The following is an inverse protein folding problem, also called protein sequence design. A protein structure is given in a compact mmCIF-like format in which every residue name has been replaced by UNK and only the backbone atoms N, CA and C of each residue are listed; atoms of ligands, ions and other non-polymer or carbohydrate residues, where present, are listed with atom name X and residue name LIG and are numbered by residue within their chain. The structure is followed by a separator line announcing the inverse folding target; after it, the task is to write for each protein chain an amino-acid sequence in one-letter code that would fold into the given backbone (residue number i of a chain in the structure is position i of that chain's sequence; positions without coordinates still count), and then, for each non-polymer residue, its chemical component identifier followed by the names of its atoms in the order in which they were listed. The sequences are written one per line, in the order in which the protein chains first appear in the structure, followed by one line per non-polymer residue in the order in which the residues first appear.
data_IF_187753872924
#
_entry.id   IF_187753872924
#
_cell.length_a   1.000
_cell.length_b   1.000
_cell.length_c   1.000
_cell.angle_alpha   90.00
_cell.angle_beta   90.00
_cell.angle_gamma   90.00
#
_symmetry.space_group_name_H-M   'P 1'
#
loop_
_entity.id
_entity.type
_entity.pdbx_description
1 polymer ?
#
# COMPACT_ATOMS: atom_id res chain seq x y z
N UNK A 1 95.03 -44.11 23.50
CA UNK A 1 94.12 -42.79 23.45
C UNK A 1 93.33 -43.39 21.77
N UNK A 2 93.85 -43.65 20.74
CA UNK A 2 93.30 -44.05 19.51
C UNK A 2 91.42 -44.34 19.71
N UNK A 3 91.05 -45.18 20.32
CA UNK A 3 89.87 -45.69 20.30
C UNK A 3 88.79 -44.83 20.59
N UNK A 4 88.77 -43.84 21.70
CA UNK A 4 88.34 -42.36 21.94
C UNK A 4 87.81 -41.14 20.88
N UNK A 5 89.06 -41.12 20.29
CA UNK A 5 89.18 -40.43 19.12
C UNK A 5 88.34 -40.50 18.10
N UNK A 6 88.56 -41.71 17.55
CA UNK A 6 87.78 -42.49 16.93
C UNK A 6 86.39 -42.19 17.13
N UNK A 7 85.91 -43.07 18.35
CA UNK A 7 84.29 -43.06 18.68
C UNK A 7 83.77 -41.24 18.53
N UNK A 8 84.70 -40.27 18.86
CA UNK A 8 84.32 -38.66 19.27
C UNK A 8 83.88 -38.17 17.57
N UNK A 9 85.27 -39.12 16.81
CA UNK A 9 84.88 -38.86 15.34
C UNK A 9 83.72 -39.43 14.33
N UNK A 10 83.53 -39.90 14.84
CA UNK A 10 81.96 -40.39 14.11
C UNK A 10 80.77 -39.67 14.33
N UNK A 11 80.82 -38.90 15.69
CA UNK A 11 79.73 -38.03 16.11
C UNK A 11 79.58 -36.36 15.82
N UNK A 12 78.53 -35.97 16.04
CA UNK A 12 78.55 -34.59 15.96
C UNK A 12 78.99 -33.81 17.38
N UNK A 13 79.92 -33.11 17.34
CA UNK A 13 80.55 -32.42 18.62
C UNK A 13 79.82 -31.39 18.99
N UNK A 14 79.55 -31.06 20.38
CA UNK A 14 79.25 -29.81 20.91
C UNK A 14 80.11 -29.74 22.10
N UNK A 15 81.14 -28.68 21.82
CA UNK A 15 82.10 -27.71 22.87
C UNK A 15 81.49 -27.34 23.96
N UNK A 16 82.28 -27.83 25.24
CA UNK A 16 81.41 -27.07 26.66
C UNK A 16 82.78 -26.69 27.30
N UNK A 17 83.00 -25.48 27.63
CA UNK A 17 84.29 -25.31 28.15
C UNK A 17 83.47 -24.53 29.65
N UNK A 18 84.17 -24.66 30.39
CA UNK A 18 84.03 -24.73 31.59
C UNK A 18 84.88 -23.91 32.39
N UNK A 19 84.46 -22.35 33.02
CA UNK A 19 85.24 -21.24 33.55
C UNK A 19 85.26 -21.20 34.73
N UNK A 20 86.29 -21.35 36.01
CA UNK A 20 85.79 -20.99 36.93
C UNK A 20 85.96 -19.32 37.56
N UNK A 21 85.19 -18.82 38.43
CA UNK A 21 84.94 -17.76 37.68
C UNK A 21 85.70 -17.28 39.55
N UNK A 22 86.34 -17.67 40.41
CA UNK A 22 87.52 -17.28 41.43
C UNK A 22 87.89 -18.21 42.54
N UNK A 23 88.53 -18.24 43.21
CA UNK A 23 89.52 -19.59 44.08
C UNK A 23 88.83 -19.23 45.44
N UNK A 24 88.21 -18.45 45.69
CA UNK A 24 87.29 -18.51 46.69
C UNK A 24 85.90 -19.33 47.21
N UNK A 25 85.49 -20.09 46.02
CA UNK A 25 84.10 -20.86 46.05
C UNK A 25 83.08 -19.89 45.82
N UNK A 26 83.09 -18.57 46.09
CA UNK A 26 82.21 -17.37 46.39
C UNK A 26 81.34 -17.31 45.30
N UNK A 27 79.91 -17.58 45.36
CA UNK A 27 79.12 -17.00 44.56
C UNK A 27 79.06 -15.75 43.74
N UNK A 28 79.34 -14.78 44.39
CA UNK A 28 79.41 -13.30 44.06
C UNK A 28 80.39 -12.94 44.04
N UNK A 29 81.82 -13.61 43.88
CA UNK A 29 83.19 -12.72 43.01
C UNK A 29 83.36 -13.48 41.97
N UNK A 30 83.91 -12.20 41.17
CA UNK A 30 84.40 -12.41 39.77
C UNK A 30 85.55 -11.66 39.97
N UNK A 31 86.41 -12.98 39.39
CA UNK A 31 87.74 -12.26 39.50
C UNK A 31 88.21 -12.11 37.63
N UNK A 32 88.10 -10.76 37.34
CA UNK A 32 88.06 -10.76 35.90
C UNK A 32 89.64 -11.32 35.37
N UNK A 33 90.69 -10.99 35.92
CA UNK A 33 91.70 -11.39 35.53
C UNK A 33 92.13 -12.88 35.05
N UNK A 34 91.60 -13.46 36.52
CA UNK A 34 91.80 -15.26 36.46
C UNK A 34 90.99 -15.70 35.04
N UNK A 35 90.08 -15.38 35.17
CA UNK A 35 88.54 -15.30 33.57
C UNK A 35 89.32 -15.31 32.16
N UNK A 36 89.95 -13.56 32.26
CA UNK A 36 90.52 -13.14 31.26
C UNK A 36 91.79 -14.32 30.79
N UNK A 37 92.52 -14.79 31.76
CA UNK A 37 93.92 -15.74 31.62
C UNK A 37 92.84 -17.41 31.12
N UNK A 38 91.91 -17.76 31.57
CA UNK A 38 91.38 -18.68 31.30
C UNK A 38 90.68 -18.62 29.85
N UNK A 39 90.19 -17.71 29.42
CA UNK A 39 89.57 -17.66 28.29
C UNK A 39 90.83 -17.67 27.26
N UNK A 40 92.07 -17.22 27.14
CA UNK A 40 93.08 -16.49 26.74
C UNK A 40 93.41 -18.19 26.33
N UNK A 41 93.92 -18.74 27.76
CA UNK A 41 94.71 -20.22 27.80
C UNK A 41 94.00 -21.51 27.10
N UNK A 42 92.42 -20.97 27.39
CA UNK A 42 91.34 -22.46 26.71
C UNK A 42 90.82 -22.41 25.38
N UNK A 43 91.76 -20.87 24.63
CA UNK A 43 91.61 -20.68 22.65
C UNK A 43 89.93 -20.35 22.85
N UNK A 44 89.06 -19.64 24.04
CA UNK A 44 87.73 -18.77 23.56
C UNK A 44 87.66 -17.93 22.51
N UNK A 45 88.67 -17.11 23.26
CA UNK A 45 88.79 -15.83 21.79
C UNK A 45 89.34 -16.11 20.29
N UNK A 46 90.25 -16.90 20.33
CA UNK A 46 90.58 -17.59 18.99
C UNK A 46 89.39 -18.40 18.66
N UNK A 47 88.92 -19.50 18.94
CA UNK A 47 87.75 -19.98 18.40
C UNK A 47 86.42 -19.05 18.21
N UNK A 48 85.99 -18.08 18.65
CA UNK A 48 85.15 -16.50 18.29
C UNK A 48 85.51 -16.19 16.98
N UNK A 49 87.07 -15.71 17.36
CA UNK A 49 87.45 -15.47 16.27
C UNK A 49 87.45 -15.86 14.73
N UNK A 50 87.69 -17.19 15.29
CA UNK A 50 87.61 -17.94 13.71
C UNK A 50 86.19 -18.38 13.20
N UNK A 51 85.18 -18.59 14.40
CA UNK A 51 83.82 -18.53 14.23
C UNK A 51 83.19 -17.42 13.30
N UNK A 52 83.46 -16.21 13.82
CA UNK A 52 83.12 -14.88 13.34
C UNK A 52 83.81 -14.63 11.76
N UNK A 53 85.13 -14.80 11.13
CA UNK A 53 85.40 -14.95 10.36
C UNK A 53 85.27 -16.15 9.42
N UNK A 54 84.70 -17.32 9.98
CA UNK A 54 84.68 -18.10 9.36
C UNK A 54 82.77 -18.39 8.56
N UNK A 55 82.43 -19.39 7.92
CA UNK A 55 80.95 -19.55 7.60
C UNK A 55 80.73 -20.68 9.41
N UNK A 56 79.77 -19.78 10.53
CA UNK A 56 79.47 -20.41 11.09
C UNK A 56 78.44 -21.64 11.47
N UNK A 57 77.76 -21.50 10.50
CA UNK A 57 75.97 -22.41 10.02
C UNK A 57 76.75 -23.16 8.75
N UNK A 58 76.39 -24.58 8.63
CA UNK A 58 76.70 -24.81 7.61
C UNK A 58 75.31 -26.15 7.49
N UNK A 59 74.76 -25.92 6.37
CA UNK A 59 73.41 -26.43 6.25
C UNK A 59 72.74 -27.00 4.87
N UNK A 60 72.73 -28.45 4.68
CA UNK A 60 72.30 -29.33 3.58
C UNK A 60 71.25 -28.40 2.92
N UNK A 61 71.44 -28.41 1.53
CA UNK A 61 70.70 -28.13 0.53
C UNK A 61 69.49 -28.12 0.96
N UNK A 62 69.35 -29.59 1.24
CA UNK A 62 67.47 -30.34 1.43
C UNK A 62 66.97 -29.29 2.90
N UNK A 63 68.01 -29.34 3.58
CA UNK A 63 67.56 -28.61 4.68
C UNK A 63 67.40 -26.98 4.52
N UNK A 64 68.33 -26.32 3.87
CA UNK A 64 67.76 -25.07 3.86
C UNK A 64 66.58 -24.56 2.84
N UNK A 65 66.30 -25.54 1.55
CA UNK A 65 64.88 -25.79 1.25
C UNK A 65 64.28 -25.66 1.74
N UNK A 66 63.87 -26.63 2.90
CA UNK A 66 63.02 -27.46 3.85
C UNK A 66 62.54 -25.94 4.60
N UNK A 67 63.85 -25.29 5.08
CA UNK A 67 63.33 -23.91 6.20
C UNK A 67 63.20 -22.76 5.72
N UNK A 68 63.81 -22.34 4.08
CA UNK A 68 63.40 -20.98 3.84
C UNK A 68 62.33 -21.55 2.30
N UNK A 69 61.81 -22.56 2.26
CA UNK A 69 60.81 -22.38 0.91
C UNK A 69 60.07 -21.26 0.86
N UNK A 70 59.44 -20.70 1.27
CA UNK A 70 58.28 -19.96 1.67
C UNK A 70 59.04 -18.82 0.86
N UNK A 71 60.64 -18.51 1.38
CA UNK A 71 61.48 -16.95 0.60
C UNK A 71 61.61 -17.69 -1.04
N UNK A 72 61.80 -18.96 -1.37
CA UNK A 72 62.39 -19.82 -2.68
C UNK A 72 61.24 -19.00 -3.72
N UNK A 73 62.20 -19.00 -4.63
CA UNK A 73 61.08 -19.04 -6.13
C UNK A 73 60.65 -20.43 -6.77
N UNK A 74 61.88 -21.64 -6.03
CA UNK A 74 61.72 -22.79 -6.81
C UNK A 74 62.14 -23.72 -5.37
N UNK A 75 61.83 -24.73 -5.08
CA UNK A 75 61.99 -26.01 -4.21
C UNK A 75 63.55 -26.84 -4.63
N UNK A 76 64.32 -25.94 -5.04
CA UNK A 76 65.39 -26.86 -6.07
C UNK A 76 66.93 -26.12 -5.89
N UNK A 77 67.48 -26.10 -6.02
CA UNK A 77 68.94 -25.95 -6.03
C UNK A 77 69.06 -24.64 -6.59
N UNK A 78 68.37 -24.42 -7.58
CA UNK A 78 68.18 -22.73 -8.66
C UNK A 78 67.28 -21.84 -7.66
N UNK A 79 66.73 -22.54 -6.72
CA UNK A 79 65.95 -21.30 -5.96
C UNK A 79 66.70 -20.69 -4.81
N UNK A 80 67.54 -21.41 -4.80
CA UNK A 80 68.57 -21.08 -3.36
C UNK A 80 69.82 -19.70 -4.04
N UNK A 81 70.17 -20.54 -5.33
CA UNK A 81 71.04 -19.13 -6.10
C UNK A 81 70.49 -18.23 -6.31
N UNK A 82 69.15 -17.96 -6.55
CA UNK A 82 68.65 -16.69 -7.00
C UNK A 82 67.93 -16.25 -5.39
N UNK A 83 67.81 -16.65 -4.84
CA UNK A 83 67.38 -16.10 -3.50
C UNK A 83 68.80 -16.08 -2.80
N UNK A 84 69.99 -16.13 -2.84
CA UNK A 84 71.15 -15.60 -1.88
C UNK A 84 71.77 -14.35 -2.37
N UNK A 85 71.63 -14.44 -3.42
CA UNK A 85 72.10 -12.85 -3.91
C UNK A 85 70.89 -12.08 -3.56
N UNK A 86 69.99 -12.13 -4.16
CA UNK A 86 68.62 -10.64 -3.46
C UNK A 86 68.75 -11.05 -2.82
N UNK A 87 68.32 -11.62 -1.59
CA UNK A 87 68.03 -11.17 0.01
C UNK A 87 69.60 -11.17 1.10
N UNK A 88 70.77 -11.52 0.69
CA UNK A 88 72.27 -11.18 0.96
C UNK A 88 73.05 -10.70 -0.19
N UNK A 89 72.86 -9.42 -0.12
CA UNK A 89 73.80 -8.82 -1.16
C UNK A 89 75.31 -8.70 -1.03
N UNK A 90 75.78 -9.37 0.31
CA UNK A 90 77.14 -9.48 0.77
C UNK A 90 77.27 -10.55 0.29
N UNK A 91 78.24 -10.87 -0.38
CA UNK A 91 78.81 -12.19 -0.74
C UNK A 91 79.68 -12.81 0.24
N UNK A 92 80.11 -11.57 1.01
CA UNK A 92 80.97 -12.14 2.72
C UNK A 92 80.44 -12.91 3.22
N UNK A 93 79.06 -12.79 3.63
CA UNK A 93 78.24 -13.23 4.58
C UNK A 93 77.83 -14.68 3.89
N UNK A 94 77.77 -15.15 2.91
CA UNK A 94 77.27 -16.50 2.44
C UNK A 94 78.40 -17.37 1.45
N UNK A 95 78.57 -18.31 1.49
CA UNK A 95 79.00 -19.53 0.10
C UNK A 95 77.92 -20.28 -0.69
N UNK A 96 77.69 -20.96 -1.37
CA UNK A 96 76.83 -22.37 -1.80
C UNK A 96 78.28 -22.82 -2.53
N UNK A 97 77.83 -24.65 -1.57
CA UNK A 97 78.80 -25.06 -1.98
C UNK A 97 78.20 -26.34 -2.67
N UNK A 98 78.64 -27.50 -3.09
CA UNK A 98 77.91 -28.30 -4.21
C UNK A 98 76.34 -29.32 -3.08
N UNK A 99 76.28 -29.62 -1.76
CA UNK A 99 75.42 -30.27 -1.15
C UNK A 99 75.08 -29.38 0.27
N UNK A 100 75.57 -27.99 0.37
CA UNK A 100 75.93 -27.42 1.62
C UNK A 100 75.71 -25.92 0.93
N UNK A 101 74.48 -24.98 1.93
CA UNK A 101 74.88 -23.63 2.00
C UNK A 101 75.77 -23.10 3.19
N UNK A 102 76.53 -22.36 3.36
CA UNK A 102 77.11 -21.73 4.14
C UNK A 102 76.68 -20.56 4.41
N UNK A 103 77.05 -20.02 6.04
CA UNK A 103 76.23 -18.78 6.09
C UNK A 103 77.07 -18.56 7.27
N UNK A 104 77.30 -17.03 7.93
CA UNK A 104 77.76 -16.66 8.79
C UNK A 104 76.68 -16.02 9.60
N UNK A 105 76.77 -15.40 10.83
CA UNK A 105 75.35 -14.86 12.08
C UNK A 105 74.20 -14.14 11.30
N UNK A 106 75.27 -12.92 10.64
CA UNK A 106 74.64 -11.52 10.12
C UNK A 106 73.04 -12.29 9.26
N UNK A 107 73.74 -13.45 7.57
CA UNK A 107 73.21 -13.89 6.45
C UNK A 107 71.83 -14.33 7.41
N UNK A 108 72.10 -15.71 8.33
CA UNK A 108 70.95 -16.39 8.93
C UNK A 108 69.91 -15.68 9.76
N UNK A 109 70.30 -14.32 10.70
CA UNK A 109 69.43 -13.22 11.23
C UNK A 109 68.65 -12.69 10.05
N UNK A 110 69.08 -12.09 8.97
CA UNK A 110 68.19 -11.45 7.73
C UNK A 110 67.44 -12.65 7.47
N UNK A 111 68.00 -13.88 6.79
CA UNK A 111 66.72 -14.66 6.25
C UNK A 111 66.07 -15.26 7.24
N UNK A 112 66.04 -15.64 8.43
CA UNK A 112 64.93 -15.52 9.63
C UNK A 112 64.18 -14.66 9.48
N UNK A 113 64.09 -12.77 10.00
CA UNK A 113 63.72 -11.79 10.29
C UNK A 113 62.77 -11.69 8.68
N UNK A 114 63.08 -12.08 7.49
CA UNK A 114 62.66 -12.21 6.26
C UNK A 114 61.37 -12.87 6.25
N UNK A 115 61.75 -14.46 6.94
CA UNK A 115 60.96 -15.22 7.08
C UNK A 115 59.68 -15.01 8.16
N UNK A 116 60.04 -14.61 9.13
CA UNK A 116 58.72 -13.96 10.11
C UNK A 116 58.20 -13.22 9.63
N UNK A 117 58.53 -12.07 9.20
CA UNK A 117 57.79 -11.09 8.18
C UNK A 117 56.61 -11.60 7.27
N UNK A 118 57.61 -12.36 6.38
CA UNK A 118 56.59 -13.17 5.44
C UNK A 118 55.14 -13.89 6.21
N UNK A 119 55.83 -14.66 7.21
CA UNK A 119 54.45 -15.46 7.89
C UNK A 119 53.72 -14.47 8.28
N UNK A 120 53.99 -13.45 9.30
CA UNK A 120 53.33 -12.51 9.78
C UNK A 120 51.52 -12.21 8.64
N UNK A 121 52.75 -11.68 7.43
CA UNK A 121 51.86 -11.21 6.47
C UNK A 121 50.99 -12.19 5.85
N UNK A 122 51.01 -13.03 5.82
CA UNK A 122 50.16 -14.31 5.72
C UNK A 122 48.92 -14.53 6.59
N UNK A 123 49.43 -14.79 7.94
CA UNK A 123 48.64 -14.94 8.95
C UNK A 123 47.51 -13.34 8.98
N UNK A 124 48.00 -12.43 8.88
CA UNK A 124 47.34 -11.62 8.76
C UNK A 124 45.90 -11.63 7.70
N UNK A 125 46.57 -12.12 6.31
CA UNK A 125 45.75 -12.26 4.76
C UNK A 125 44.41 -13.27 5.90
N UNK A 126 45.16 -14.07 6.09
CA UNK A 126 44.50 -15.25 6.92
C UNK A 126 43.57 -15.03 7.40
N UNK A 127 43.88 -14.30 8.90
CA UNK A 127 42.53 -13.62 9.79
C UNK A 127 41.87 -12.90 9.02
N UNK A 128 42.31 -12.07 8.07
CA UNK A 128 41.48 -10.75 7.38
C UNK A 128 40.53 -11.45 6.67
N UNK A 129 40.48 -13.02 6.12
CA UNK A 129 39.44 -14.02 5.76
C UNK A 129 38.51 -14.16 6.36
N UNK A 130 38.89 -14.75 7.47
CA UNK A 130 37.91 -15.66 8.11
C UNK A 130 37.34 -14.43 8.95
N UNK A 131 37.68 -13.35 9.46
CA UNK A 131 37.27 -12.06 9.78
C UNK A 131 36.09 -11.79 9.31
N UNK A 132 36.39 -11.53 7.66
CA UNK A 132 35.21 -11.12 6.50
C UNK A 132 34.01 -12.41 6.67
N UNK A 133 34.85 -13.79 6.56
CA UNK A 133 33.62 -14.94 6.45
C UNK A 133 32.81 -14.65 7.95
N UNK A 134 33.09 -14.71 9.17
CA UNK A 134 32.44 -14.41 9.93
C UNK A 134 31.69 -13.13 10.56
N UNK A 135 32.05 -11.53 10.12
CA UNK A 135 31.33 -10.65 9.76
C UNK A 135 30.09 -11.17 8.19
N UNK A 136 30.07 -11.77 7.74
CA UNK A 136 29.39 -12.13 6.81
C UNK A 136 28.04 -13.26 6.98
N UNK A 137 28.32 -13.95 7.94
CA UNK A 137 27.35 -14.96 8.19
C UNK A 137 26.67 -14.07 9.69
N UNK A 138 27.16 -13.28 10.30
CA UNK A 138 26.74 -12.54 11.15
C UNK A 138 25.31 -11.78 10.47
N UNK A 139 25.86 -11.14 9.47
CA UNK A 139 25.55 -10.05 8.34
C UNK A 139 24.24 -10.62 7.88
N UNK A 140 24.29 -11.90 7.45
CA UNK A 140 23.00 -12.90 6.53
C UNK A 140 22.08 -13.21 7.67
N UNK A 141 22.37 -13.24 8.54
CA UNK A 141 21.59 -13.69 10.07
C UNK A 141 20.94 -12.41 10.31
N UNK A 142 21.10 -11.11 10.56
CA UNK A 142 20.71 -10.32 11.00
C UNK A 142 19.76 -9.76 9.69
N UNK A 143 20.19 -10.43 8.62
CA UNK A 143 19.17 -9.46 7.30
C UNK A 143 17.69 -10.89 7.45
N UNK A 144 17.84 -11.78 7.55
CA UNK A 144 16.88 -12.88 7.59
C UNK A 144 16.06 -12.23 8.30
N UNK A 145 16.21 -12.30 9.89
CA UNK A 145 15.68 -10.86 10.94
C UNK A 145 14.87 -10.24 10.97
N UNK A 146 15.78 -9.30 9.58
CA UNK A 146 14.72 -7.99 9.01
C UNK A 146 13.55 -8.01 8.31
N UNK A 147 14.24 -9.14 7.54
CA UNK A 147 12.96 -10.07 6.35
C UNK A 147 12.19 -10.43 6.75
N UNK A 148 11.92 -11.52 8.46
CA UNK A 148 10.46 -11.71 8.95
C UNK A 148 9.94 -10.19 9.49
N UNK A 149 10.70 -9.68 10.27
CA UNK A 149 10.13 -8.49 10.94
C UNK A 149 9.21 -8.09 10.17
N UNK A 150 10.11 -7.77 8.43
CA UNK A 150 8.88 -6.77 8.09
C UNK A 150 7.94 -7.31 7.15
N UNK A 151 7.88 -9.03 7.16
CA UNK A 151 6.88 -9.25 6.70
C UNK A 151 5.90 -8.85 7.69
N UNK A 152 6.11 -9.33 9.47
CA UNK A 152 5.43 -9.83 10.37
C UNK A 152 4.63 -8.53 10.31
N UNK A 153 5.51 -7.09 10.70
CA UNK A 153 4.70 -5.73 10.46
C UNK A 153 3.77 -5.61 9.19
N UNK A 154 4.06 -6.00 8.52
CA UNK A 154 3.15 -5.58 7.24
C UNK A 154 1.68 -6.86 7.17
N UNK A 155 1.67 -7.59 7.95
CA UNK A 155 0.72 -8.60 7.70
C UNK A 155 -0.09 -8.36 9.22
N UNK A 156 0.44 -7.85 10.14
CA UNK A 156 -0.28 -7.46 11.30
C UNK A 156 -0.87 -6.07 10.69
N UNK A 157 -0.34 -5.19 10.12
CA UNK A 157 -0.87 -3.21 9.95
C UNK A 157 -2.43 -4.13 8.90
N UNK A 158 -1.70 -5.12 7.86
CA UNK A 158 -3.24 -5.39 6.98
C UNK A 158 -4.21 -6.36 7.64
N UNK A 159 -4.03 -6.48 8.41
CA UNK A 159 -5.10 -7.79 9.37
C UNK A 159 -5.78 -6.61 10.05
N UNK A 160 -5.01 -5.59 10.87
CA UNK A 160 -5.74 -5.01 11.49
C UNK A 160 -6.48 -3.58 10.86
N UNK A 161 -6.11 -3.76 9.26
CA UNK A 161 -7.14 -2.36 8.33
C UNK A 161 -8.17 -3.64 7.99
N UNK A 162 -7.97 -4.72 7.98
CA UNK A 162 -8.99 -5.58 7.59
C UNK A 162 -10.12 -5.68 8.38
N UNK A 163 -9.68 -5.51 9.88
CA UNK A 163 -10.71 -5.45 10.79
C UNK A 163 -11.57 -4.10 10.84
N UNK A 164 -10.44 -3.24 10.87
CA UNK A 164 -11.26 -2.12 10.28
C UNK A 164 -12.40 -1.60 9.66
N UNK A 165 -11.98 -2.21 8.48
CA UNK A 165 -12.76 -1.93 7.22
C UNK A 165 -14.08 -3.08 7.08
N UNK A 166 -14.01 -4.03 8.26
CA UNK A 166 -14.95 -4.84 8.39
C UNK A 166 -15.66 -4.22 9.09
N UNK A 167 -15.67 -4.10 10.66
CA UNK A 167 -16.35 -3.10 11.57
C UNK A 167 -17.00 -1.95 10.65
N UNK A 168 -16.67 -1.08 10.08
CA UNK A 168 -17.14 0.12 9.27
C UNK A 168 -17.81 -0.44 8.64
N UNK A 169 -18.02 -1.27 7.62
CA UNK A 169 -18.86 -1.95 6.77
C UNK A 169 -19.95 -2.21 7.84
N UNK A 170 -20.10 -3.06 8.26
CA UNK A 170 -21.06 -3.25 9.76
C UNK A 170 -22.14 -2.33 10.30
N UNK A 171 -21.14 -1.29 10.57
CA UNK A 171 -21.39 0.06 11.58
C UNK A 171 -22.54 0.67 9.98
N UNK A 172 -22.13 0.52 8.69
CA UNK A 172 -22.81 1.12 7.62
C UNK A 172 -24.43 0.72 7.37
N UNK A 173 -23.63 -0.48 7.40
CA UNK A 173 -25.24 -1.56 7.12
C UNK A 173 -26.45 -1.31 8.14
N UNK A 174 -25.75 -1.41 9.37
CA UNK A 174 -26.77 -0.71 10.46
C UNK A 174 -27.21 0.78 10.44
N UNK A 175 -26.31 1.12 10.18
CA UNK A 175 -27.02 2.76 9.91
C UNK A 175 -27.66 3.21 8.86
N UNK A 176 -27.33 2.67 7.56
CA UNK A 176 -28.63 2.41 6.75
C UNK A 176 -29.76 1.82 7.01
N UNK A 177 -29.83 0.81 7.60
CA UNK A 177 -31.19 0.50 8.29
C UNK A 177 -31.75 1.28 9.52
N UNK A 178 -30.88 1.79 10.46
CA UNK A 178 -31.40 2.93 11.16
C UNK A 178 -32.02 4.04 10.01
N UNK A 179 -31.90 4.94 9.49
CA UNK A 179 -32.25 5.80 8.76
C UNK A 179 -33.32 5.44 8.14
N UNK A 180 -33.18 4.08 7.10
CA UNK A 180 -34.38 3.85 6.46
C UNK A 180 -35.19 4.07 7.24
N UNK A 181 -35.76 3.14 8.61
CA UNK A 181 -36.50 3.32 9.53
C UNK A 181 -37.19 4.10 10.14
N UNK A 182 -36.10 4.90 10.30
CA UNK A 182 -36.54 6.93 10.79
C UNK A 182 -37.46 7.15 9.43
N UNK A 183 -36.97 7.12 8.22
CA UNK A 183 -37.93 7.79 7.04
C UNK A 183 -39.10 6.99 7.05
N UNK A 184 -39.38 5.90 7.13
CA UNK A 184 -40.58 5.11 6.42
C UNK A 184 -41.36 5.49 8.16
N UNK A 185 -40.82 5.57 9.33
CA UNK A 185 -41.97 6.37 10.32
C UNK A 185 -42.29 7.69 9.77
N UNK A 186 -41.63 8.34 9.43
CA UNK A 186 -42.40 10.22 9.27
C UNK A 186 -43.14 9.70 8.05
N UNK A 187 -42.43 8.99 7.07
CA UNK A 187 -43.79 9.09 6.00
C UNK A 187 -45.20 8.28 6.46
N UNK A 188 -45.02 7.28 6.90
CA UNK A 188 -46.03 7.11 7.78
C UNK A 188 -47.10 7.84 7.74
N UNK A 189 -46.71 8.82 9.16
CA UNK A 189 -47.23 9.58 9.80
C UNK A 189 -47.74 10.95 8.74
N UNK A 190 -47.02 11.19 7.75
CA UNK A 190 -47.40 12.22 6.28
C UNK A 190 -48.62 11.81 5.53
N UNK A 191 -48.56 10.43 5.62
CA UNK A 191 -49.50 9.34 5.03
C UNK A 191 -50.88 9.63 5.54
N UNK A 192 -51.13 9.33 6.41
CA UNK A 192 -52.10 9.19 7.51
C UNK A 192 -53.16 10.48 7.51
N UNK A 193 -51.81 11.79 7.74
CA UNK A 193 -52.65 13.23 7.55
C UNK A 193 -52.85 13.34 6.10
N UNK A 194 -52.24 13.37 5.10
CA UNK A 194 -52.55 13.14 3.80
C UNK A 194 -54.04 12.46 3.44
N UNK A 195 -54.35 11.51 3.90
CA UNK A 195 -55.47 10.95 3.79
C UNK A 195 -56.43 11.40 4.52
N UNK A 196 -56.18 11.79 6.01
CA UNK A 196 -57.61 13.13 6.51
C UNK A 196 -57.46 13.64 5.38
N UNK A 197 -56.32 14.61 5.24
CA UNK A 197 -56.58 15.57 4.55
C UNK A 197 -57.61 15.40 2.43
N UNK A 198 -57.31 14.45 2.68
CA UNK A 198 -57.92 13.88 0.65
C UNK A 198 -59.72 13.78 1.48
N UNK A 199 -59.96 13.24 2.21
CA UNK A 199 -61.11 12.74 2.85
C UNK A 199 -62.11 14.18 3.04
N UNK A 200 -61.24 15.04 3.75
CA UNK A 200 -61.73 16.29 3.79
C UNK A 200 -62.21 17.52 2.68
N UNK A 201 -60.45 17.51 1.74
CA UNK A 201 -61.14 17.73 0.40
C UNK A 201 -61.71 17.74 -0.27
N UNK A 202 -62.26 16.05 -0.16
CA UNK A 202 -63.38 15.57 -1.25
C UNK A 202 -64.80 16.27 -0.49
N UNK A 203 -65.16 16.20 0.36
CA UNK A 203 -66.18 16.42 1.07
C UNK A 203 -66.40 17.79 0.50
N UNK A 204 -65.40 18.82 1.13
CA UNK A 204 -65.26 20.32 0.59
C UNK A 204 -65.74 20.13 -1.20
N UNK A 205 -65.10 19.61 -1.82
CA UNK A 205 -65.39 19.67 -3.22
C UNK A 205 -66.67 19.06 -3.57
N UNK A 206 -67.05 18.42 -2.74
CA UNK A 206 -68.80 17.60 -2.92
C UNK A 206 -69.83 18.90 -2.70
N UNK A 207 -69.67 19.28 -1.05
CA UNK A 207 -70.69 20.27 -0.80
C UNK A 207 -70.48 22.02 -1.85
N UNK A 208 -69.54 22.31 -2.36
CA UNK A 208 -69.44 22.98 -3.43
C UNK A 208 -70.16 22.51 -4.90
N UNK A 209 -69.99 21.87 -4.99
CA UNK A 209 -70.76 21.02 -6.42
C UNK A 209 -72.04 21.16 -6.11
N UNK A 210 -72.40 20.74 -5.06
CA UNK A 210 -73.82 20.62 -4.60
C UNK A 210 -74.25 21.67 -4.35
N UNK A 211 -73.71 22.85 -3.95
CA UNK A 211 -74.03 24.57 -3.90
C UNK A 211 -74.29 25.15 -5.20
N UNK A 212 -73.51 24.31 -6.09
CA UNK A 212 -73.65 25.09 -7.32
C UNK A 212 -74.96 24.02 -8.21
N UNK A 213 -74.90 23.12 -8.08
CA UNK A 213 -76.54 22.48 -8.55
C UNK A 213 -77.63 22.87 -8.08
N UNK A 214 -77.52 23.45 -6.62
CA UNK A 214 -78.71 23.63 -6.28
C UNK A 214 -79.05 25.28 -6.36
N UNK A 215 -77.76 26.06 -6.72
CA UNK A 215 -78.55 27.70 -7.54
C UNK A 215 -78.98 27.35 -8.64
N UNK A 216 -77.89 26.61 -9.37
CA UNK A 216 -79.19 25.90 -11.11
C UNK A 216 -80.13 25.57 -10.70
N UNK A 217 -80.68 24.95 -10.39
CA UNK A 217 -81.63 24.29 -10.13
C UNK A 217 -82.84 25.62 -9.85
N UNK A 218 -82.42 26.56 -8.58
CA UNK A 218 -82.96 27.46 -8.58
C UNK A 218 -83.44 28.35 -9.76
N UNK A 219 -82.42 28.51 -10.01
CA UNK A 219 -82.56 29.42 -11.28
C UNK A 219 -83.26 29.23 -12.54
N UNK A 220 -83.33 27.95 -12.76
CA UNK A 220 -84.08 27.03 -13.58
C UNK A 220 -85.65 27.12 -13.08
N UNK A 221 -85.72 27.11 -12.14
CA UNK A 221 -86.97 26.79 -11.62
C UNK A 221 -87.92 28.41 -11.43
N UNK A 222 -87.21 29.06 -11.80
CA UNK A 222 -87.66 30.41 -11.31
C UNK A 222 -87.88 31.11 -12.76
N UNK A 223 -86.88 30.39 -13.58
CA UNK A 223 -87.06 30.94 -14.81
C UNK A 223 -88.11 30.11 -16.11
N UNK A 224 -88.50 29.10 -15.31
CA UNK A 224 -89.57 28.05 -16.00
C UNK A 224 -90.96 28.60 -15.47
N UNK A 225 -90.81 29.20 -14.12
CA UNK A 225 -92.37 29.45 -13.68
C UNK A 225 -92.55 30.91 -14.21
N UNK A 226 -91.41 31.89 -14.59
CA UNK A 226 -91.34 33.27 -15.11
C UNK A 226 -91.89 32.81 -16.76
N UNK A 227 -91.42 31.99 -17.23
CA UNK A 227 -91.69 32.08 -18.84
C UNK A 227 -93.01 31.00 -18.30
N UNK A 228 -93.49 30.48 -17.83
CA UNK A 228 -95.02 30.02 -18.09
C UNK A 228 -95.91 31.07 -17.83
N UNK A 229 -95.41 31.84 -16.76
CA UNK A 229 -96.33 33.31 -16.90
C UNK A 229 -96.50 34.13 -17.88
N UNK A 230 -95.16 33.99 -18.58
CA UNK A 230 -95.10 35.21 -20.24
C UNK A 230 -96.25 34.29 -21.13
N UNK A 231 -95.73 32.99 -21.00
CA UNK A 231 -97.00 32.46 -22.13
C UNK A 231 -98.20 32.28 -21.89
N UNK A 232 -98.81 32.08 -20.26
CA UNK A 232 -99.75 32.55 -20.30
C UNK A 232 -100.50 33.56 -20.39
N UNK A 233 -99.91 34.52 -20.31
CA UNK A 233 -100.38 36.30 -20.37
C UNK A 233 -100.28 36.41 -21.89
N UNK A 234 -99.13 35.55 -23.10
CA UNK A 234 -98.94 36.04 -24.32
C UNK A 234 -100.35 35.13 -25.13
N UNK A 235 -101.02 33.89 -24.56
CA UNK A 235 -101.94 33.12 -24.94
C UNK A 235 -103.50 33.62 -24.53
N UNK A 236 -103.45 34.64 -23.15
CA UNK A 236 -104.77 35.40 -22.92
C UNK A 236 -104.74 36.77 -24.10
N UNK A 237 -103.51 37.28 -24.51
CA UNK A 237 -103.77 38.37 -25.22
C UNK A 237 -103.92 38.09 -26.63
N UNK A 238 -103.88 36.71 -26.82
CA UNK A 238 -103.77 35.92 -28.62
C UNK A 238 -105.42 35.75 -28.17
N UNK A 239 -106.05 35.35 -27.53
CA UNK A 239 -107.33 35.31 -26.98
C UNK A 239 -108.10 35.92 -27.39
N UNK A 240 -107.90 36.77 -26.66
CA UNK A 240 -108.73 38.64 -26.26
C UNK A 240 -108.91 39.02 -27.70
N UNK A 241 -107.70 39.45 -28.61
CA UNK A 241 -107.59 39.49 -29.77
C UNK A 241 -108.55 38.44 -30.71
N UNK A 242 -108.43 37.33 -30.52
CA UNK A 242 -109.52 36.05 -31.49
C UNK A 242 -111.06 36.57 -31.02
N UNK A 243 -111.21 37.01 -29.62
CA UNK A 243 -112.43 37.45 -29.08
C UNK A 243 -113.10 38.72 -30.21
N UNK A 244 -112.11 39.49 -29.97
CA UNK A 244 -112.54 40.73 -30.51
C UNK A 244 -112.55 40.85 -31.74
N UNK A 245 -111.99 40.09 -32.74
CA UNK A 245 -112.36 39.32 -34.33
C UNK A 245 -113.37 39.01 -33.99
N UNK A 246 -113.85 37.91 -33.78
CA UNK A 246 -115.23 37.40 -33.34
C UNK A 246 -116.73 37.99 -32.97
N UNK A 247 -116.58 38.91 -32.31
CA UNK A 247 -117.29 39.89 -32.11
C UNK A 247 -117.66 40.76 -33.49
N UNK A 248 -116.36 41.41 -33.84
CA UNK A 248 -116.66 41.94 -35.03
C UNK A 248 -117.45 40.98 -35.83
N UNK A 249 -116.93 39.89 -36.51
CA UNK A 249 -117.40 39.04 -37.29
C UNK A 249 -118.92 39.25 -36.81
N UNK A 250 -119.38 38.98 -36.28
CA UNK A 250 -120.67 38.79 -35.36
C UNK A 250 -121.68 39.98 -35.75
N UNK A 251 -121.07 41.18 -35.61
CA UNK A 251 -121.23 42.46 -35.79
C UNK A 251 -121.86 42.68 -37.47
N UNK A 252 -120.82 42.38 -37.93
CA UNK A 252 -120.75 42.31 -39.57
C UNK A 252 -122.08 41.48 -40.23
N UNK A 253 -122.18 40.25 -39.48
CA UNK A 253 -122.98 39.48 -39.95
C UNK A 253 -124.51 39.73 -39.60
N UNK A 254 -125.04 40.52 -38.35
CA UNK A 254 -126.02 40.73 -37.88
C UNK A 254 -126.08 42.45 -38.61
N UNK A 255 -125.46 42.93 -38.84
CA UNK A 255 -125.99 44.31 -40.25
C UNK A 255 -126.25 42.93 -41.63
N UNK A 256 -125.57 42.11 -41.67
CA UNK A 256 -125.65 41.57 -42.87
C UNK A 256 -127.43 41.02 -42.84
N UNK A 257 -127.71 40.38 -41.80
CA UNK A 257 -128.80 39.91 -41.86
C UNK A 257 -129.96 40.76 -41.33
N UNK A 258 -129.82 41.91 -40.62
CA UNK A 258 -130.91 43.19 -41.06
C UNK A 258 -130.77 43.80 -41.93
N UNK A 259 -130.13 43.57 -43.17
CA UNK A 259 -130.56 44.11 -44.52
C UNK A 259 -130.85 42.94 -45.23
N UNK A 260 -130.93 42.03 -44.93
CA UNK A 260 -131.74 40.93 -45.72
C UNK A 260 -133.04 41.05 -45.14
N UNK A 261 -133.27 41.10 -43.82
CA UNK A 261 -134.80 41.87 -43.33
C UNK A 261 -135.40 42.41 -43.53
N UNK A 262 -134.81 44.13 -44.37
CA UNK A 262 -135.42 45.07 -44.70
C UNK A 262 -135.57 44.76 -46.16
N UNK A 263 -134.87 43.96 -46.68
CA UNK A 263 -135.37 43.20 -48.27
C UNK A 263 -136.18 42.50 -48.26
N UNK A 264 -136.60 41.77 -47.29
CA UNK A 264 -137.56 40.73 -46.92
C UNK A 264 -138.65 41.67 -46.66
N UNK A 265 -138.66 42.51 -45.87
CA UNK A 265 -140.01 43.20 -45.20
C UNK A 265 -140.68 44.09 -46.68
N UNK A 266 -139.85 44.03 -47.51
CA UNK A 266 -140.32 45.26 -48.69
C UNK A 266 -140.78 44.13 -49.37
N UNK A 267 -140.16 43.27 -49.58
CA UNK A 267 -140.65 42.25 -50.52
C UNK A 267 -142.43 41.73 -50.23
N UNK A 268 -142.65 41.49 -49.15
CA UNK A 268 -143.96 40.88 -48.46
C UNK A 268 -145.20 42.36 -47.99
N UNK A 269 -144.46 43.61 -48.29
CA UNK A 269 -145.30 44.56 -49.05
C UNK A 269 -145.63 44.88 -50.13
N UNK A 270 -144.90 44.21 -50.99
CA UNK A 270 -145.04 44.26 -52.63
C UNK A 270 -146.28 43.36 -52.79
N UNK A 271 -146.38 41.83 -52.22
CA UNK A 271 -147.33 40.68 -52.15
C UNK A 271 -148.73 40.98 -51.76
N UNK A 272 -148.71 41.66 -50.49
CA UNK A 272 -149.90 41.62 -49.90
C UNK A 272 -150.80 43.07 -50.91
N UNK A 273 -150.01 43.64 -51.56
CA UNK A 273 -150.64 44.63 -52.51
C UNK A 273 -151.60 43.85 -54.35
N UNK A 274 -150.80 42.92 -54.09
CA UNK A 274 -151.65 42.36 -54.95
C UNK A 274 -152.69 40.93 -54.92
N UNK A 275 -153.26 40.52 -53.70
CA UNK A 275 -153.80 39.56 -53.48
C UNK A 275 -155.37 40.34 -53.01
N UNK A 276 -155.47 41.72 -53.30
CA UNK A 276 -156.66 42.11 -52.66
C UNK A 276 -157.61 42.26 -54.12
N UNK A 277 -157.48 41.55 -55.14
CA UNK A 277 -157.76 42.19 -56.55
C UNK A 277 -158.74 41.11 -57.12
N UNK A 278 -159.25 40.02 -56.87
CA UNK A 278 -160.36 38.98 -57.19
C UNK A 278 -161.32 38.75 -56.48
N UNK A 279 -162.04 39.28 -56.15
CA UNK A 279 -163.86 38.96 -56.00
C UNK A 279 -164.65 40.47 -56.18
N UNK A 280 -164.88 40.94 -57.32
CA UNK A 280 -165.75 41.02 -58.07
C UNK A 280 -165.99 40.64 -59.41
#
# INVERSE_FOLDING_TARGET
MGKLIETLSSSERHYVRCIKPNELRSPSVFDSFKVLNQLSCNGVFETVTLRKAGFSIRLPSDRFIEKYWPLLSSHSLNGIEKLLPEALPDKKEWALGTSKVFLRDKAINILNEKLVKLWQARAIVLQASIRRYNAHQKYLKLWSIQKIQSFIKSYNATRKLEGLIELNKNALVIQNHLRQYRALLVFRVIQMENEKAVVLQGKVRRWNAQMVYMKLVREYKAACLMQSVIRRMKARSDLEERRIERERLRELERQRIEKEKREREERERREKEEKGRWWS
#
